data_IF_691070691207
#
_entry.id   IF_691070691207
#
_cell.length_a   1.000
_cell.length_b   1.000
_cell.length_c   1.000
_cell.angle_alpha   90.00
_cell.angle_beta   90.00
_cell.angle_gamma   90.00
#
_symmetry.space_group_name_H-M   'P 1'
#
loop_
_entity.id
_entity.type
_entity.pdbx_description
1 polymer ?
#
# COMPACT_ATOMS: atom_id res chain seq x y z
N UNK A 1 6.09 -3.56 -5.61
CA UNK A 1 6.17 -2.98 -4.38
C UNK A 1 6.14 -1.27 -4.32
N UNK A 2 6.97 -0.76 -5.15
CA UNK A 2 6.96 0.87 -5.02
C UNK A 2 5.89 0.97 -5.51
N UNK A 3 4.62 0.72 -6.10
CA UNK A 3 3.39 1.37 -7.07
C UNK A 3 2.49 1.40 -5.70
N UNK A 4 3.31 0.39 -4.83
CA UNK A 4 1.91 0.06 -3.87
C UNK A 4 1.95 0.84 -2.52
N UNK A 5 3.47 1.00 -2.59
CA UNK A 5 3.89 2.11 -1.29
C UNK A 5 3.45 3.44 -1.19
N UNK A 6 3.61 3.75 -3.07
CA UNK A 6 2.99 4.89 -3.10
C UNK A 6 2.04 5.50 -3.24
N UNK A 7 1.22 4.36 -3.47
CA UNK A 7 -0.44 4.60 -3.73
C UNK A 7 -0.51 4.50 -2.01
N UNK A 8 -0.22 3.66 -1.14
CA UNK A 8 -0.45 3.84 0.19
C UNK A 8 -0.58 5.33 1.02
N UNK A 9 1.03 5.89 0.17
CA UNK A 9 0.86 7.04 0.87
C UNK A 9 0.62 8.50 0.24
N UNK A 10 0.01 8.09 -0.82
CA UNK A 10 -1.47 9.30 -1.70
C UNK A 10 -2.56 8.64 -1.00
N UNK A 11 -3.11 7.69 -0.70
CA UNK A 11 -4.25 7.57 0.41
C UNK A 11 -4.41 8.40 1.54
N UNK A 12 -3.06 7.68 2.27
CA UNK A 12 -3.05 8.67 3.62
C UNK A 12 -2.67 10.48 3.12
N UNK A 13 -2.25 10.99 2.20
CA UNK A 13 -2.03 12.31 2.04
C UNK A 13 -3.77 13.04 1.72
N UNK A 14 -4.34 12.24 0.82
CA UNK A 14 -5.88 11.90 0.64
C UNK A 14 -6.48 12.38 1.83
N UNK A 15 -6.69 11.19 2.86
CA UNK A 15 -7.36 11.64 3.73
C UNK A 15 -6.84 12.67 4.66
N UNK A 16 -5.59 12.98 4.91
CA UNK A 16 -4.53 13.96 5.52
C UNK A 16 -5.86 15.35 5.39
N UNK A 17 -5.75 15.52 3.76
CA UNK A 17 -6.34 16.72 3.13
C UNK A 17 -7.58 16.72 3.28
N UNK A 18 -8.22 15.96 2.89
CA UNK A 18 -9.96 15.24 3.53
C UNK A 18 -10.34 15.91 5.18
N UNK A 19 -9.37 15.70 6.22
CA UNK A 19 -9.77 16.16 7.41
C UNK A 19 -9.03 18.03 7.81
N UNK A 20 -8.32 18.35 6.46
CA UNK A 20 -8.17 19.57 7.18
C UNK A 20 -8.88 20.79 6.12
N UNK A 21 -9.34 20.13 4.98
CA UNK A 21 -9.97 21.00 4.07
C UNK A 21 -11.57 20.49 4.02
N UNK A 22 -12.27 20.29 5.18
CA UNK A 22 -13.64 19.20 4.82
C UNK A 22 -14.69 20.22 4.00
N UNK A 23 -14.84 21.51 4.10
CA UNK A 23 -15.78 22.37 3.58
C UNK A 23 -15.77 22.06 1.45
N UNK A 24 -14.46 22.27 1.60
CA UNK A 24 -13.96 22.38 0.30
C UNK A 24 -13.48 20.78 -0.50
N UNK A 25 -13.51 19.66 0.03
CA UNK A 25 -13.17 17.83 -0.31
C UNK A 25 -14.04 17.70 -1.83
N UNK A 26 -15.16 18.00 -1.42
CA UNK A 26 -16.07 17.25 -2.08
C UNK A 26 -15.85 17.70 -3.39
N UNK A 27 -15.39 18.86 -3.87
CA UNK A 27 -15.17 19.50 -5.03
C UNK A 27 -14.29 19.53 -5.83
N UNK A 28 -12.91 19.01 -5.07
CA UNK A 28 -12.06 18.61 -5.14
C UNK A 28 -11.13 17.04 -5.13
N UNK A 29 -11.92 16.23 -4.38
CA UNK A 29 -11.60 14.99 -3.91
C UNK A 29 -11.30 13.96 -4.60
N UNK A 30 -12.15 14.00 -5.69
CA UNK A 30 -11.92 13.22 -6.82
C UNK A 30 -10.48 13.56 -7.79
N UNK A 31 -10.40 14.91 -8.01
CA UNK A 31 -9.55 15.48 -9.04
C UNK A 31 -7.75 15.17 -8.41
N UNK A 32 -7.91 15.55 -7.17
CA UNK A 32 -6.62 15.33 -5.88
C UNK A 32 -6.39 13.75 -6.08
N UNK A 33 -7.43 12.94 -6.26
CA UNK A 33 -7.22 11.50 -6.01
C UNK A 33 -6.49 10.48 -6.66
N UNK A 34 -7.02 11.20 -8.28
CA UNK A 34 -6.70 10.44 -10.05
C UNK A 34 -4.94 11.51 -9.96
N UNK A 35 -5.13 12.89 -9.87
CA UNK A 35 -3.87 13.08 -9.89
C UNK A 35 -2.08 12.49 -9.07
N UNK A 36 -2.67 12.10 -7.80
CA UNK A 36 -1.72 11.68 -7.03
C UNK A 36 -1.52 10.06 -7.54
N UNK A 37 -2.66 9.42 -8.23
CA UNK A 37 -2.26 7.79 -8.47
C UNK A 37 -1.26 7.83 -10.22
N UNK A 38 -1.84 9.05 -10.84
CA UNK A 38 -1.19 9.37 -11.82
C UNK A 38 0.41 9.26 -11.24
N UNK A 39 0.98 10.62 -10.16
CA UNK A 39 2.29 10.64 -9.89
C UNK A 39 2.71 9.15 -9.27
N UNK A 40 1.72 8.52 -8.73
CA UNK A 40 2.23 7.28 -8.33
C UNK A 40 2.06 6.52 -9.35
N UNK A 41 2.25 5.83 -10.38
CA UNK A 41 2.80 5.11 -10.99
C UNK A 41 3.57 5.73 -11.96
N UNK A 42 3.54 6.96 -12.59
CA UNK A 42 4.94 7.95 -12.71
C UNK A 42 6.55 7.37 -11.91
N UNK A 43 6.38 7.60 -10.67
CA UNK A 43 7.25 7.98 -9.70
C UNK A 43 7.59 6.05 -9.37
N UNK A 44 6.43 4.96 -9.73
CA UNK A 44 6.67 3.54 -10.07
C UNK A 44 7.35 2.96 -11.44
N UNK A 45 7.51 3.90 -12.44
CA UNK A 45 7.61 3.76 -13.80
C UNK A 45 9.34 4.32 -13.83
N UNK A 46 9.63 5.21 -12.96
CA UNK A 46 10.98 6.49 -13.07
C UNK A 46 11.81 5.21 -12.24
N UNK A 47 11.39 5.03 -10.80
CA UNK A 47 11.87 4.25 -9.89
C UNK A 47 12.74 2.99 -10.63
N UNK A 48 11.92 1.61 -11.41
CA UNK A 48 12.13 1.16 -12.08
C UNK A 48 12.77 1.24 -13.58
N UNK A 49 12.74 2.05 -14.06
CA UNK A 49 13.99 2.62 -14.95
C UNK A 49 15.37 2.65 -14.33
N UNK A 50 15.12 3.36 -13.87
CA UNK A 50 16.58 3.89 -13.01
C UNK A 50 17.38 2.44 -12.12
N UNK A 51 16.37 1.87 -11.38
CA UNK A 51 17.01 0.14 -11.10
C UNK A 51 17.82 -1.04 -12.08
N UNK A 52 17.24 -0.47 -14.12
CA UNK A 52 17.09 -1.41 -14.80
C UNK A 52 18.42 -0.65 -16.49
N UNK A 53 18.75 1.02 -15.47
CA UNK A 53 19.66 1.93 -16.68
C UNK A 53 20.78 1.38 -17.24
N UNK A 54 21.42 0.55 -17.00
CA UNK A 54 22.86 0.04 -16.79
C UNK A 54 23.13 -1.46 -16.86
N UNK A 55 21.69 -2.56 -17.55
CA UNK A 55 21.73 -3.93 -17.51
C UNK A 55 22.60 -3.98 -19.46
N UNK A 56 24.16 -4.51 -19.00
CA UNK A 56 24.33 -5.35 -20.41
C UNK A 56 24.11 -6.10 -20.43
N UNK A 57 22.69 -6.74 -21.83
CA UNK A 57 22.10 -8.00 -21.65
C UNK A 57 23.12 -8.88 -22.66
N UNK A 58 23.76 -10.00 -21.83
CA UNK A 58 24.68 -11.18 -22.39
C UNK A 58 23.54 -11.90 -22.66
N UNK A 59 24.37 -13.13 -23.61
CA UNK A 59 23.05 -14.01 -24.69
C UNK A 59 22.89 -15.23 -23.45
N UNK A 60 23.21 -15.32 -22.43
CA UNK A 60 23.20 -16.43 -21.71
C UNK A 60 21.94 -15.74 -20.73
N UNK A 61 20.88 -16.82 -20.44
CA UNK A 61 20.22 -16.86 -19.33
C UNK A 61 20.18 -16.36 -18.08
N UNK A 62 20.26 -15.18 -17.46
CA UNK A 62 20.60 -14.41 -15.99
C UNK A 62 19.66 -14.12 -15.47
N UNK A 63 19.49 -14.02 -14.42
CA UNK A 63 18.38 -13.34 -13.82
C UNK A 63 19.11 -11.69 -13.50
N UNK A 64 18.04 -11.09 -13.92
CA UNK A 64 18.47 -9.16 -14.24
C UNK A 64 18.82 -8.94 -12.60
N UNK A 65 17.90 -9.50 -11.61
CA UNK A 65 18.03 -9.18 -10.31
C UNK A 65 18.94 -9.26 -9.65
N UNK A 66 19.71 -10.20 -9.81
CA UNK A 66 21.14 -10.88 -9.37
C UNK A 66 22.56 -10.61 -9.33
N UNK A 67 22.98 -9.38 -10.34
CA UNK A 67 23.79 -8.22 -11.11
C UNK A 67 24.41 -7.81 -9.30
N UNK A 68 25.56 -7.76 -8.92
CA UNK A 68 25.99 -7.35 -7.98
C UNK A 68 25.57 -5.41 -8.20
N UNK A 69 25.69 -4.93 -9.45
CA UNK A 69 25.47 -3.47 -9.48
C UNK A 69 23.54 -3.15 -9.55
N UNK A 70 22.98 -4.07 -9.86
CA UNK A 70 21.55 -3.62 -9.92
C UNK A 70 21.03 -4.24 -8.48
N UNK A 71 21.85 -5.20 -7.97
CA UNK A 71 21.31 -5.45 -6.13
C UNK A 71 21.61 -4.22 -5.39
N UNK A 72 22.85 -3.48 -5.29
CA UNK A 72 22.38 -2.51 -4.94
C UNK A 72 21.84 -1.51 -4.91
N UNK A 73 21.71 -0.92 -6.36
CA UNK A 73 20.48 -0.32 -6.42
C UNK A 73 18.84 -0.50 -5.80
N UNK A 74 18.68 -1.63 -5.93
CA UNK A 74 17.61 -2.81 -5.73
C UNK A 74 17.67 -2.20 -3.91
N UNK A 75 18.52 -2.73 -3.13
CA UNK A 75 18.55 -2.39 -1.86
C UNK A 75 18.75 -0.38 -1.37
N UNK A 76 19.31 -0.14 -2.35
CA UNK A 76 18.99 1.61 -1.88
C UNK A 76 17.33 1.87 -2.08
N UNK A 77 16.75 1.56 -3.06
CA UNK A 77 14.99 1.63 -3.31
C UNK A 77 14.32 1.25 -2.37
N UNK A 78 14.83 -0.19 -2.17
CA UNK A 78 14.16 -0.83 -0.81
C UNK A 78 13.91 0.17 0.66
N UNK A 79 15.04 0.77 0.95
CA UNK A 79 15.45 1.50 1.99
C UNK A 79 14.71 2.69 2.08
N UNK A 80 14.53 3.26 0.86
CA UNK A 80 13.45 4.33 0.74
C UNK A 80 12.41 4.24 0.78
N UNK A 81 11.91 2.89 0.41
CA UNK A 81 10.64 2.43 0.66
C UNK A 81 10.58 2.43 1.91
N UNK A 82 11.34 1.56 2.65
CA UNK A 82 11.18 1.71 4.41
C UNK A 82 10.90 2.51 5.05
N UNK A 83 11.50 3.70 4.51
CA UNK A 83 11.34 5.15 4.98
C UNK A 83 10.01 5.52 4.63
N UNK A 84 9.47 5.92 3.40
CA UNK A 84 8.31 6.04 2.90
C UNK A 84 7.29 5.41 3.68
N UNK A 85 7.31 4.26 4.06
CA UNK A 85 6.44 3.14 4.80
C UNK A 85 6.38 3.78 6.09
N UNK A 86 7.81 3.65 6.86
CA UNK A 86 7.53 4.49 7.95
C UNK A 86 6.58 5.77 8.51
N UNK A 87 6.97 6.50 7.65
CA UNK A 87 6.23 8.18 7.05
C UNK A 87 4.82 7.69 7.28
N UNK A 88 4.16 6.83 6.24
CA UNK A 88 2.66 6.70 5.90
C UNK A 88 2.33 5.66 7.32
N UNK A 89 2.96 5.04 7.91
CA UNK A 89 2.70 4.24 9.10
C UNK A 89 2.23 5.66 10.48
N UNK A 90 3.33 6.50 10.68
CA UNK A 90 3.03 7.66 11.55
C UNK A 90 1.70 8.16 11.13
N UNK A 91 2.19 8.74 10.03
CA UNK A 91 0.71 9.70 9.09
C UNK A 91 -0.54 9.21 9.84
N UNK A 92 -0.60 7.61 9.43
CA UNK A 92 -2.29 6.75 9.68
C UNK A 92 -2.41 7.22 11.40
N UNK A 93 -0.96 6.54 12.17
CA UNK A 93 -1.26 6.80 13.91
C UNK A 93 -1.98 7.85 14.14
N UNK A 94 -1.25 9.16 13.45
CA UNK A 94 -2.00 10.65 13.58
C UNK A 94 -2.86 10.97 12.68
N UNK A 95 -3.60 10.34 12.03
CA UNK A 95 -5.09 10.35 11.50
C UNK A 95 -5.91 9.19 12.67
N UNK A 96 -5.73 8.53 13.12
CA UNK A 96 -5.97 7.70 14.23
C UNK A 96 -6.62 8.48 15.54
N UNK A 97 -5.44 9.02 15.90
CA UNK A 97 -5.41 9.96 17.01
C UNK A 97 -6.62 10.78 16.82
N UNK A 98 -6.42 11.35 15.62
CA UNK A 98 -7.37 13.17 15.10
C UNK A 98 -8.80 12.53 15.20
N UNK A 99 -9.13 11.52 14.26
CA UNK A 99 -9.94 11.02 14.04
C UNK A 99 -10.48 9.42 13.86
N UNK A 100 -10.83 8.81 15.45
CA UNK A 100 -11.63 7.64 15.53
C UNK A 100 -12.32 7.28 14.25
N UNK A 101 -13.25 7.93 13.98
CA UNK A 101 -14.70 7.67 12.80
C UNK A 101 -13.63 7.10 11.50
N UNK A 102 -12.77 8.41 10.94
CA UNK A 102 -12.00 8.39 9.50
C UNK A 102 -11.51 7.15 9.05
N UNK A 103 -10.62 6.51 9.97
CA UNK A 103 -9.78 5.83 9.29
C UNK A 103 -10.38 4.26 9.61
N UNK A 104 -11.17 3.90 9.31
CA UNK A 104 -12.16 2.53 9.87
C UNK A 104 -11.60 1.84 8.68
N UNK A 105 -11.33 0.45 9.06
CA UNK A 105 -11.22 -0.67 9.08
C UNK A 105 -10.44 -1.17 7.76
N UNK A 106 -10.11 -0.11 6.21
CA UNK A 106 -9.44 -0.59 5.00
C UNK A 106 -7.90 -0.31 5.64
N UNK A 107 -7.62 1.09 5.63
CA UNK A 107 -5.93 1.38 5.69
C UNK A 107 -5.32 0.82 7.02
N UNK A 108 -5.83 0.08 8.32
CA UNK A 108 -4.97 -0.36 9.00
C UNK A 108 -4.51 -1.72 8.87
N UNK A 109 -5.32 -2.44 8.68
CA UNK A 109 -4.72 -3.73 8.21
C UNK A 109 -3.49 -3.60 7.23
N UNK A 110 -3.52 -3.48 5.95
CA UNK A 110 -3.17 -2.98 4.98
C UNK A 110 -1.76 -2.30 5.31
N UNK A 111 -1.72 -1.46 6.03
CA UNK A 111 -0.42 -0.55 6.48
C UNK A 111 0.37 -1.33 7.17
N UNK A 112 -0.42 -2.37 8.08
CA UNK A 112 0.35 -3.28 9.35
C UNK A 112 0.96 -4.31 8.23
N UNK A 113 0.06 -5.02 7.61
CA UNK A 113 0.77 -6.30 7.14
C UNK A 113 1.70 -5.42 5.74
N UNK A 114 1.89 -4.29 5.42
CA UNK A 114 2.97 -3.86 4.51
C UNK A 114 3.92 -3.17 5.38
N UNK A 115 3.85 -2.72 6.52
CA UNK A 115 4.93 -2.46 7.60
C UNK A 115 5.95 -3.90 8.10
N UNK A 116 4.86 -4.86 7.81
CA UNK A 116 5.77 -6.45 8.50
C UNK A 116 6.21 -6.68 7.19
N UNK A 117 6.04 -6.88 6.41
CA UNK A 117 6.24 -7.30 5.11
C UNK A 117 8.07 -6.53 4.82
N UNK A 118 8.07 -5.45 4.90
CA UNK A 118 9.10 -4.02 4.48
C UNK A 118 10.17 -4.68 5.73
N UNK A 119 9.34 -4.62 6.58
CA UNK A 119 10.59 -5.18 7.98
C UNK A 119 11.07 -6.37 7.99
N UNK A 120 10.85 -7.32 7.30
CA UNK A 120 10.86 -8.71 7.05
C UNK A 120 12.25 -8.79 6.28
N UNK A 121 11.94 -8.06 4.91
CA UNK A 121 13.06 -7.84 4.00
C UNK A 121 13.92 -6.97 4.38
N UNK A 122 13.56 -6.00 5.26
CA UNK A 122 15.31 -5.03 5.58
C UNK A 122 15.56 -5.82 6.67
N UNK A 123 15.22 -6.69 7.51
CA UNK A 123 15.53 -7.51 8.65
C UNK A 123 16.79 -8.53 7.54
N UNK A 124 15.77 -9.07 7.11
CA UNK A 124 16.64 -10.13 6.16
C UNK A 124 17.84 -9.89 5.06
N UNK A 125 17.75 -8.61 3.99
CA UNK A 125 18.62 -8.35 3.66
C UNK A 125 19.84 -7.43 4.21
N UNK A 126 19.57 -6.62 5.54
CA UNK A 126 20.43 -6.21 6.42
C UNK A 126 21.52 -7.60 7.04
N UNK A 127 20.55 -8.73 7.59
CA UNK A 127 21.61 -9.80 7.88
C UNK A 127 22.52 -10.64 6.77
N UNK A 128 22.04 -10.47 5.76
CA UNK A 128 22.51 -11.11 4.51
C UNK A 128 23.68 -10.31 4.51
N UNK A 129 23.57 -8.69 4.06
CA UNK A 129 24.85 -7.88 3.98
C UNK A 129 25.81 -8.02 5.07
N UNK A 130 25.53 -8.11 6.51
CA UNK A 130 26.52 -8.51 7.18
C UNK A 130 27.15 -10.00 7.56
N UNK A 131 26.92 -10.87 6.87
CA UNK A 131 27.77 -12.30 6.62
C UNK A 131 27.86 -12.24 5.47
N UNK A 132 28.46 -11.34 4.30
CA UNK A 132 29.04 -11.93 3.31
C UNK A 132 30.30 -12.93 3.10
N UNK A 133 31.12 -13.09 4.11
CA UNK A 133 32.62 -13.94 4.28
C UNK A 133 31.72 -15.50 4.63
N UNK A 134 30.83 -15.81 5.19
CA UNK A 134 30.22 -17.12 5.58
C UNK A 134 29.36 -17.93 4.56
N UNK A 135 28.94 -16.87 3.64
CA UNK A 135 28.18 -17.70 2.58
C UNK A 135 28.97 -17.82 1.08
N UNK A 136 28.91 -18.91 0.82
CA UNK A 136 29.32 -19.16 -0.84
C UNK A 136 28.25 -18.23 -1.49
N UNK A 137 28.79 -17.65 -3.01
CA UNK A 137 27.60 -16.95 -3.57
C UNK A 137 26.55 -17.60 -4.11
N UNK A 138 26.19 -18.74 -4.28
CA UNK A 138 25.10 -19.93 -4.48
C UNK A 138 24.33 -19.85 -3.66
N UNK A 139 24.58 -19.88 -2.19
CA UNK A 139 24.02 -19.96 -1.19
C UNK A 139 23.34 -18.36 -1.05
N UNK A 140 24.08 -17.73 -0.65
CA UNK A 140 23.73 -16.29 -1.04
C UNK A 140 22.57 -15.94 -1.93
N UNK A 141 22.60 -16.30 -3.29
CA UNK A 141 22.05 -16.01 -3.77
C UNK A 141 20.20 -17.00 -3.46
N UNK A 142 20.56 -18.09 -3.19
CA UNK A 142 19.08 -19.02 -2.56
C UNK A 142 18.29 -18.86 -1.45
N UNK A 143 19.32 -18.21 -0.39
CA UNK A 143 18.96 -17.58 0.92
C UNK A 143 18.22 -15.87 -0.02
N UNK A 144 19.05 -15.37 -0.19
CA UNK A 144 18.34 -13.85 -0.79
C UNK A 144 16.58 -14.24 -1.45
N UNK A 145 16.64 -15.30 -2.76
CA UNK A 145 15.66 -15.07 -3.36
C UNK A 145 14.48 -16.17 -2.11
N UNK A 146 14.88 -16.92 -1.21
CA UNK A 146 13.83 -17.29 -0.40
C UNK A 146 13.53 -15.92 0.57
N UNK A 147 13.83 -15.14 1.01
CA UNK A 147 13.77 -14.14 1.41
C UNK A 147 13.04 -13.22 0.67
N UNK A 148 12.66 -12.84 -0.64
CA UNK A 148 12.27 -12.58 -1.68
C UNK A 148 10.67 -12.60 -1.48
N UNK A 149 9.60 -12.11 -0.28
CA UNK A 149 8.91 -11.97 -0.08
C UNK A 149 7.79 -11.75 -0.91
N UNK A 150 8.33 -10.95 -2.14
CA UNK A 150 7.45 -9.90 -2.98
C UNK A 150 6.42 -11.08 -3.71
N UNK A 151 6.80 -12.17 -4.21
CA UNK A 151 5.59 -12.90 -4.51
C UNK A 151 4.41 -13.31 -3.82
N UNK A 152 4.73 -13.66 -2.40
CA UNK A 152 4.00 -13.80 -1.03
C UNK A 152 2.99 -12.63 -1.14
N UNK A 153 3.95 -11.18 -0.89
CA UNK A 153 3.59 -10.10 -0.68
C UNK A 153 2.22 -9.79 -1.53
N UNK A 154 1.88 -9.86 -2.57
CA UNK A 154 1.01 -9.93 -3.91
C UNK A 154 0.16 -10.56 -3.98
N UNK A 155 0.50 -11.78 -3.30
CA UNK A 155 -1.03 -12.75 -3.02
C UNK A 155 -1.41 -12.31 -2.14
N UNK A 156 -0.95 -12.40 -0.66
CA UNK A 156 -1.75 -11.88 0.74
C UNK A 156 -2.19 -10.45 0.30
N UNK A 157 -1.93 -9.52 -0.22
CA UNK A 157 -1.95 -8.34 -0.76
C UNK A 157 -3.29 -8.80 -1.31
N UNK A 158 -3.68 -8.84 -2.26
CA UNK A 158 -4.96 -8.92 -3.40
C UNK A 158 -5.74 -9.95 -2.30
N UNK A 159 -5.23 -10.96 -1.38
CA UNK A 159 -6.16 -11.59 -0.55
C UNK A 159 -6.94 -10.85 0.18
N UNK A 160 -6.12 -9.89 1.11
CA UNK A 160 -6.59 -8.88 2.08
C UNK A 160 -7.69 -7.69 1.89
N UNK A 161 -7.36 -7.26 0.14
CA UNK A 161 -8.05 -6.31 -0.35
C UNK A 161 -9.13 -7.07 -0.35
N UNK A 162 -9.64 -8.47 -1.23
CA UNK A 162 -10.95 -8.86 -1.88
C UNK A 162 -11.30 -9.23 -0.36
N UNK A 163 -10.84 -9.66 0.66
CA UNK A 163 -11.32 -10.16 2.03
C UNK A 163 -12.18 -8.66 2.86
N UNK A 164 -11.57 -7.16 2.50
CA UNK A 164 -11.95 -5.94 3.14
C UNK A 164 -13.17 -5.68 2.17
N UNK A 165 -13.19 -5.96 0.84
CA UNK A 165 -14.03 -5.42 0.06
C UNK A 165 -15.24 -6.30 0.33
N UNK A 166 -14.96 -7.56 0.10
CA UNK A 166 -16.37 -8.78 0.80
C UNK A 166 -17.15 -7.89 2.20
N UNK A 167 -16.07 -7.86 3.28
CA UNK A 167 -17.05 -7.61 4.68
C UNK A 167 -17.49 -5.92 4.37
N UNK A 168 -16.98 -5.03 3.70
CA UNK A 168 -17.49 -3.96 3.34
C UNK A 168 -18.84 -3.47 2.93
N UNK A 169 -18.80 -4.82 1.65
CA UNK A 169 -20.20 -5.01 1.26
C UNK A 169 -21.32 -5.79 2.04
N UNK A 170 -20.89 -6.53 3.18
CA UNK A 170 -21.34 -7.18 4.10
C UNK A 170 -22.12 -6.08 4.89
N UNK A 171 -20.96 -5.12 5.24
CA UNK A 171 -21.83 -4.10 6.33
C UNK A 171 -23.07 -3.07 5.58
N UNK A 172 -22.59 -2.80 4.62
CA UNK A 172 -23.18 -1.95 3.77
C UNK A 172 -24.63 -2.79 3.37
N UNK A 173 -24.52 -3.87 3.49
CA UNK A 173 -25.95 -4.91 3.03
C UNK A 173 -26.96 -4.83 4.70
N UNK A 174 -25.90 -5.14 5.81
CA UNK A 174 -26.77 -4.99 6.61
C UNK A 174 -27.69 -3.57 7.09
N UNK A 175 -26.79 -2.90 6.88
CA UNK A 175 -26.90 -1.30 7.17
C UNK A 175 -28.09 -1.06 6.35
N UNK A 176 -28.16 -1.18 5.29
CA UNK A 176 -29.36 -1.20 4.44
C UNK A 176 -30.32 -1.64 5.05
N UNK A 177 -30.33 -3.30 5.31
CA UNK A 177 -31.55 -4.28 5.90
C UNK A 177 -31.84 -3.80 7.28
N UNK A 178 -31.36 -2.74 8.57
CA UNK A 178 -31.57 -2.33 9.23
C UNK A 178 -32.49 -1.20 9.16
N UNK A 179 -32.04 -0.40 8.25
CA UNK A 179 -33.05 0.99 8.14
C UNK A 179 -34.02 1.03 7.18
N UNK A 180 -33.96 -0.56 6.97
CA UNK A 180 -35.20 -1.25 5.90
C UNK A 180 -36.42 -1.61 6.70
N UNK A 181 -35.80 -1.99 8.29
CA UNK A 181 -36.50 -3.50 9.00
C UNK A 181 -37.04 -1.63 10.06
N UNK A 182 -36.98 -1.09 9.99
CA UNK A 182 -37.40 -0.21 11.28
C UNK A 182 -38.42 1.06 10.53
N UNK A 183 -38.97 1.12 9.42
CA UNK A 183 -39.54 1.85 8.47
C UNK A 183 -40.24 0.71 7.35
N UNK A 184 -41.71 0.87 7.81
CA UNK A 184 -42.53 -0.37 6.91
C UNK A 184 -42.64 0.99 5.58
N UNK A 185 -42.75 1.83 5.05
CA UNK A 185 -42.64 2.52 4.40
C UNK A 185 -41.19 2.46 3.62
N UNK A 186 -40.71 2.00 2.51
CA UNK A 186 -39.29 1.56 1.71
C UNK A 186 -38.73 2.89 0.69
N UNK A 187 -39.99 3.75 1.00
CA UNK A 187 -39.73 4.56 -0.38
C UNK A 187 -39.15 5.94 0.60
N UNK A 188 -39.79 6.12 2.09
CA UNK A 188 -39.19 7.25 3.18
C UNK A 188 -37.89 6.67 3.76
N UNK A 189 -37.61 5.32 3.58
CA UNK A 189 -36.30 5.15 4.42
C UNK A 189 -35.18 5.65 2.98
N UNK A 190 -35.44 5.54 2.01
CA UNK A 190 -34.51 5.70 0.86
C UNK A 190 -34.06 7.13 0.86
N UNK A 191 -35.35 7.72 0.93
CA UNK A 191 -35.53 9.27 0.68
C UNK A 191 -35.04 9.91 2.36
N UNK A 192 -34.96 9.64 3.13
CA UNK A 192 -34.62 10.03 4.38
C UNK A 192 -32.89 9.52 4.60
N UNK A 193 -32.74 8.48 4.32
CA UNK A 193 -31.41 7.98 4.46
C UNK A 193 -30.69 8.98 3.33
N UNK A 194 -31.11 9.26 2.17
CA UNK A 194 -30.61 10.33 0.91
C UNK A 194 -30.49 11.80 1.79
N UNK A 195 -31.49 11.95 2.46
CA UNK A 195 -31.42 13.45 3.24
C UNK A 195 -30.64 13.83 4.10
N UNK A 196 -29.90 12.24 4.89
CA UNK A 196 -29.32 12.67 5.92
C UNK A 196 -27.70 12.73 5.90
N UNK A 197 -27.37 12.47 3.93
CA UNK A 197 -26.03 12.45 3.94
C UNK A 197 -26.10 13.65 3.32
N UNK A 198 -26.78 14.90 2.87
CA UNK A 198 -26.80 16.28 2.45
C UNK A 198 -26.87 16.78 3.67
N UNK A 199 -27.12 16.64 5.23
CA UNK A 199 -26.85 17.81 6.24
C UNK A 199 -25.87 17.36 7.03
#
# INVERSE_FOLDING_TARGET
MICFASLQSAMVVERYVALYKRKDYEMFGNKLGISLTIISIFIAFASTAWTFRRQEFSAKPYCASTTPLTLMRISVVSIALCGVNLATAAGVAILLISNRFAVNRLLLPLTVFQNISYAFFTISSAVLSLLPDYFTYVTFRILFTLAYIVPFHTLFSSVIIWLIILNSQRLKACKLTQVTQGNDNKEEAYFSAYLKMWR
#
